data_IF_656953760140
#
_entry.id   IF_656953760140
#
_cell.length_a   1.000
_cell.length_b   1.000
_cell.length_c   1.000
_cell.angle_alpha   90.00
_cell.angle_beta   90.00
_cell.angle_gamma   90.00
#
_symmetry.space_group_name_H-M   'P 1'
#
loop_
_entity.id
_entity.type
_entity.pdbx_description
1 polymer ?
#
# COMPACT_ATOMS: atom_id res chain seq x y z
N UNK A 1 -19.16 17.72 -7.99
CA UNK A 1 -18.57 18.55 -6.62
C UNK A 1 -16.94 19.02 -6.90
N UNK A 2 -16.61 19.94 -6.73
CA UNK A 2 -14.98 20.50 -7.01
C UNK A 2 -14.34 20.26 -5.90
N UNK A 3 -13.21 19.08 -6.17
CA UNK A 3 -12.49 19.03 -4.34
C UNK A 3 -11.56 19.60 -4.52
N UNK A 4 -11.46 20.42 -3.32
CA UNK A 4 -10.48 21.50 -3.06
C UNK A 4 -8.98 20.92 -3.77
N UNK A 5 -8.09 21.10 -4.24
CA UNK A 5 -6.61 21.38 -4.02
C UNK A 5 -5.81 21.80 -3.26
N UNK A 6 -4.92 21.09 -2.80
CA UNK A 6 -3.57 21.70 -2.04
C UNK A 6 -2.11 21.21 -2.86
N UNK A 7 -1.50 22.25 -2.87
CA UNK A 7 -0.29 21.72 -3.83
C UNK A 7 1.12 22.64 -2.88
N UNK A 8 2.05 21.43 -2.70
CA UNK A 8 3.41 21.50 -1.64
C UNK A 8 4.20 21.03 -2.28
N UNK A 9 5.78 21.31 -1.64
CA UNK A 9 6.37 20.41 -1.83
C UNK A 9 7.10 20.07 -0.95
N UNK A 10 7.79 18.49 -0.83
CA UNK A 10 8.30 17.84 0.13
C UNK A 10 8.65 18.51 1.54
N UNK A 11 9.50 19.72 1.34
CA UNK A 11 10.00 20.36 1.82
C UNK A 11 9.54 21.37 2.54
N UNK A 12 8.39 21.50 2.13
CA UNK A 12 7.20 22.97 2.73
C UNK A 12 5.85 21.99 3.41
N UNK A 13 6.29 20.34 3.26
CA UNK A 13 4.61 19.53 3.53
C UNK A 13 4.67 19.92 5.16
N UNK A 14 5.08 20.33 5.95
CA UNK A 14 5.32 20.77 7.63
C UNK A 14 4.77 21.64 7.53
N UNK A 15 4.42 22.53 6.69
CA UNK A 15 4.14 23.89 7.21
C UNK A 15 2.68 24.29 6.25
N UNK A 16 1.78 22.97 5.53
CA UNK A 16 0.86 22.91 4.94
C UNK A 16 -0.24 23.12 6.42
N UNK A 17 -1.40 24.14 6.21
CA UNK A 17 -2.53 23.77 6.53
C UNK A 17 -2.90 22.29 6.34
N UNK A 18 -3.58 21.74 7.25
CA UNK A 18 -4.62 20.20 6.86
C UNK A 18 -6.26 20.61 7.29
N UNK A 19 -6.80 20.37 6.41
CA UNK A 19 -8.48 20.71 6.27
C UNK A 19 -8.86 19.34 7.23
N UNK A 20 -9.73 19.07 8.13
CA UNK A 20 -10.04 18.31 9.01
C UNK A 20 -12.12 18.46 8.30
N UNK A 21 -12.48 17.39 8.37
CA UNK A 21 -14.00 17.17 8.21
C UNK A 21 -14.32 17.70 7.00
N UNK A 22 -13.58 18.14 6.10
CA UNK A 22 -13.64 18.23 4.79
C UNK A 22 -12.97 17.32 3.38
N UNK A 23 -12.99 16.84 2.33
CA UNK A 23 -12.17 16.07 1.58
C UNK A 23 -11.41 17.01 0.55
N UNK A 24 -10.10 16.61 1.04
CA UNK A 24 -9.67 17.53 -0.38
C UNK A 24 -8.25 16.50 -1.15
N UNK A 25 -7.61 16.81 -1.91
CA UNK A 25 -6.29 16.34 -2.49
C UNK A 25 -5.16 17.08 -2.26
N UNK A 26 -4.57 16.44 -1.83
CA UNK A 26 -2.83 16.95 -1.10
C UNK A 26 -1.81 16.11 -2.40
N UNK A 27 -1.33 17.46 -3.20
CA UNK A 27 -0.28 17.05 -4.37
C UNK A 27 1.23 17.29 -3.82
N UNK A 28 2.07 16.56 -3.37
CA UNK A 28 3.38 16.81 -2.93
C UNK A 28 3.80 16.51 -4.09
N UNK A 29 5.02 18.02 -4.51
CA UNK A 29 6.17 17.78 -5.49
C UNK A 29 7.45 17.51 -4.49
N UNK A 30 7.97 15.99 -5.24
CA UNK A 30 9.47 15.40 -4.75
C UNK A 30 10.18 15.52 -6.33
N UNK A 31 11.02 15.86 -6.45
CA UNK A 31 12.00 15.31 -7.75
C UNK A 31 11.27 15.19 -8.77
N UNK A 32 10.73 16.41 -9.19
CA UNK A 32 10.12 16.30 -10.24
C UNK A 32 8.43 15.30 -11.01
N UNK A 33 8.11 14.56 -9.37
CA UNK A 33 7.07 13.35 -9.31
C UNK A 33 5.82 14.42 -8.95
N UNK A 34 4.80 13.94 -8.94
CA UNK A 34 3.82 14.39 -8.27
C UNK A 34 3.47 13.04 -7.65
N UNK A 35 3.31 13.55 -6.20
CA UNK A 35 3.07 12.56 -5.37
C UNK A 35 1.28 13.23 -4.59
N UNK A 36 0.14 12.16 -5.73
CA UNK A 36 -1.16 12.47 -5.00
C UNK A 36 -1.93 11.73 -3.82
N UNK A 37 -2.79 12.57 -3.47
CA UNK A 37 -3.20 11.85 -1.65
C UNK A 37 -4.94 12.28 -1.75
N UNK A 38 -5.68 11.75 -1.60
CA UNK A 38 -7.19 11.57 -1.30
C UNK A 38 -7.33 11.83 0.02
N UNK A 39 -7.48 12.41 0.58
CA UNK A 39 -7.56 12.89 2.39
C UNK A 39 -8.89 13.11 2.95
N UNK A 40 -9.77 12.40 3.34
CA UNK A 40 -10.80 12.64 4.70
C UNK A 40 -10.50 12.71 5.95
N UNK A 41 -9.80 13.87 6.34
CA UNK A 41 -9.37 13.86 7.88
C UNK A 41 -10.46 13.93 9.03
N UNK A 42 -10.48 13.09 9.98
CA UNK A 42 -11.44 13.52 11.24
C UNK A 42 -11.12 14.40 12.23
N UNK A 43 -11.57 15.37 12.68
CA UNK A 43 -11.14 16.16 14.02
C UNK A 43 -11.15 15.29 15.35
N UNK A 44 -12.59 14.57 14.86
CA UNK A 44 -12.44 13.76 15.91
C UNK A 44 -11.72 12.13 16.20
N UNK A 45 -11.02 12.20 15.25
CA UNK A 45 -10.08 10.22 15.28
C UNK A 45 -8.47 11.05 15.74
N UNK A 46 -8.25 9.93 16.29
CA UNK A 46 -6.54 9.65 16.20
C UNK A 46 -6.30 8.93 15.77
N UNK A 47 -6.98 8.19 15.26
CA UNK A 47 -6.51 7.03 14.44
C UNK A 47 -6.32 7.17 13.06
N UNK A 48 -5.24 6.53 11.99
CA UNK A 48 -5.01 7.28 10.58
C UNK A 48 -5.27 5.41 9.95
N UNK A 49 -5.91 5.60 8.44
CA UNK A 49 -5.87 4.54 7.58
C UNK A 49 -5.39 5.44 6.63
N UNK A 50 -4.80 4.37 6.06
CA UNK A 50 -3.69 4.05 4.51
C UNK A 50 -3.93 3.44 3.52
N UNK A 51 -4.99 3.82 2.38
CA UNK A 51 -5.74 2.78 1.46
C UNK A 51 -4.60 3.36 0.17
N UNK A 52 -3.99 1.68 -0.36
CA UNK A 52 -3.31 2.07 -1.64
C UNK A 52 -4.22 1.25 -2.67
N UNK A 53 -3.22 1.58 -3.99
CA UNK A 53 -3.71 1.65 -4.88
C UNK A 53 -3.85 0.38 -5.92
N UNK A 54 -4.84 -0.75 -6.18
CA UNK A 54 -5.00 -1.51 -7.02
C UNK A 54 -4.63 -1.69 -8.60
N UNK A 55 -4.47 -2.62 -9.08
CA UNK A 55 -4.82 -2.74 -11.04
C UNK A 55 -5.53 -1.40 -11.44
N UNK A 56 -5.34 -0.82 -12.21
CA UNK A 56 -6.11 -0.11 -13.13
C UNK A 56 -5.88 -0.14 -14.63
N UNK A 57 -7.43 -0.09 -15.50
CA UNK A 57 -7.06 -0.54 -16.70
C UNK A 57 -6.99 1.52 -17.07
N UNK A 58 -5.72 1.66 -17.82
CA UNK A 58 -5.64 2.74 -18.42
C UNK A 58 -6.17 3.75 -19.54
N UNK A 59 -7.03 2.57 -20.27
CA UNK A 59 -8.26 3.36 -20.99
C UNK A 59 -9.42 3.50 -20.64
N UNK A 60 -9.53 3.33 -19.42
CA UNK A 60 -10.77 3.65 -18.70
C UNK A 60 -10.78 4.58 -17.61
N UNK A 61 -9.27 4.53 -17.13
CA UNK A 61 -9.12 5.57 -16.10
C UNK A 61 -8.18 6.81 -16.34
N UNK A 62 -8.33 7.90 -15.84
CA UNK A 62 -7.76 9.34 -16.10
C UNK A 62 -6.72 9.18 -14.42
N UNK A 63 -5.34 9.72 -14.68
CA UNK A 63 -5.03 9.55 -13.27
C UNK A 63 -4.75 10.62 -12.94
N UNK A 64 -4.87 10.95 -11.28
CA UNK A 64 -4.43 10.20 -10.32
C UNK A 64 -5.71 9.34 -10.42
N UNK A 65 -5.40 8.55 -9.58
CA UNK A 65 -6.68 6.97 -9.38
C UNK A 65 -6.66 6.61 -7.85
N UNK A 66 -7.41 7.42 -6.93
CA UNK A 66 -7.80 6.99 -5.44
C UNK A 66 -8.62 5.55 -5.66
N UNK A 67 -7.94 4.47 -5.56
CA UNK A 67 -8.92 3.38 -5.00
C UNK A 67 -9.80 3.13 -3.79
N UNK A 68 -10.62 3.49 -4.04
CA UNK A 68 -11.74 2.86 -2.21
C UNK A 68 -12.01 4.63 -1.72
N UNK A 69 -12.14 5.70 -2.53
CA UNK A 69 -11.72 6.75 -2.03
C UNK A 69 -13.41 6.46 -1.73
N UNK A 70 -13.98 6.62 -2.69
CA UNK A 70 -16.00 6.65 -2.15
C UNK A 70 -16.54 5.66 -1.01
N UNK A 71 -15.44 4.96 -0.27
CA UNK A 71 -15.95 4.38 1.29
C UNK A 71 -15.63 5.71 2.49
N UNK A 72 -14.66 6.83 1.79
CA UNK A 72 -14.38 7.82 2.90
C UNK A 72 -15.59 8.29 3.99
N UNK A 73 -16.76 8.29 3.69
CA UNK A 73 -17.38 8.95 4.90
C UNK A 73 -18.17 7.89 5.33
N UNK A 74 -17.66 6.22 5.16
CA UNK A 74 -17.96 5.34 6.07
C UNK A 74 -16.87 4.77 6.59
N UNK A 75 -15.77 5.43 6.47
CA UNK A 75 -14.84 4.75 7.28
C UNK A 75 -14.40 6.16 8.98
N UNK A 76 -14.80 4.82 9.73
CA UNK A 76 -14.58 5.55 10.84
C UNK A 76 -13.57 6.90 11.32
N UNK A 77 -12.29 6.50 10.83
CA UNK A 77 -11.00 7.77 11.12
C UNK A 77 -10.71 8.21 10.28
N UNK A 78 -9.77 9.21 10.59
CA UNK A 78 -9.09 9.65 9.48
C UNK A 78 -8.81 8.97 8.67
N UNK A 79 -8.59 9.38 7.07
CA UNK A 79 -8.33 8.48 5.94
C UNK A 79 -7.31 9.33 5.15
N UNK A 80 -6.37 8.62 4.15
CA UNK A 80 -5.44 8.76 3.26
C UNK A 80 -5.42 7.29 2.51
N UNK A 81 -5.90 8.19 1.05
CA UNK A 81 -6.00 7.41 -0.11
C UNK A 81 -4.91 7.74 -0.99
N UNK A 82 -3.55 7.04 -1.76
CA UNK A 82 -2.63 7.64 -2.43
C UNK A 82 -2.74 6.90 -3.87
N UNK A 83 -2.70 7.82 -4.70
CA UNK A 83 -2.39 7.31 -6.34
C UNK A 83 -1.17 6.27 -6.45
N UNK A 84 -0.84 5.41 -7.09
CA UNK A 84 0.74 5.28 -7.48
C UNK A 84 1.26 5.87 -8.83
N UNK A 85 2.10 6.93 -8.46
CA UNK A 85 2.79 7.80 -9.60
C UNK A 85 3.70 6.38 -10.29
N UNK A 86 3.82 5.59 -10.29
CA UNK A 86 4.54 4.76 -11.47
C UNK A 86 3.48 4.35 -12.36
N UNK A 87 2.21 4.78 -12.43
CA UNK A 87 1.51 4.49 -13.36
C UNK A 87 1.51 5.82 -14.75
N UNK A 88 2.48 6.45 -13.96
CA UNK A 88 2.52 8.39 -15.14
C UNK A 88 3.97 7.34 -15.99
N UNK A 89 4.71 7.16 -15.24
CA UNK A 89 5.96 6.39 -16.35
C UNK A 89 5.29 5.91 -17.54
N UNK A 90 4.44 5.13 -18.01
CA UNK A 90 3.74 4.41 -19.43
C UNK A 90 2.93 3.69 -18.52
N UNK A 91 2.49 3.06 -20.48
CA UNK A 91 0.87 2.56 -20.31
C UNK A 91 1.07 1.08 -19.90
N UNK A 92 1.43 0.81 -18.26
CA UNK A 92 1.07 0.13 -17.84
C UNK A 92 -0.10 -0.06 -16.61
N UNK A 93 -0.82 -1.35 -16.32
CA UNK A 93 -2.09 -1.31 -15.61
C UNK A 93 -1.63 -1.48 -13.83
N UNK A 94 -0.51 -1.64 -13.25
CA UNK A 94 -0.03 -1.63 -12.19
C UNK A 94 1.25 -1.58 -12.09
N UNK A 95 1.66 -0.86 -10.88
CA UNK A 95 3.12 -0.06 -10.44
C UNK A 95 3.69 -0.61 -9.54
N UNK A 96 2.65 -1.41 -8.27
CA UNK A 96 3.24 -1.52 -6.89
C UNK A 96 4.19 -0.30 -6.23
N UNK A 97 3.91 0.66 -6.73
CA UNK A 97 4.88 1.99 -5.98
C UNK A 97 5.79 1.99 -6.33
N UNK A 98 6.68 1.05 -7.77
CA UNK A 98 8.24 1.31 -7.89
C UNK A 98 9.14 2.32 -8.14
N UNK A 99 8.24 3.46 -8.98
CA UNK A 99 8.73 4.71 -9.54
C UNK A 99 10.17 4.26 -10.70
N UNK A 100 11.22 4.08 -10.17
CA UNK A 100 12.42 4.00 -11.28
C UNK A 100 13.64 3.48 -10.47
N UNK A 101 14.30 3.43 -11.07
CA UNK A 101 15.86 2.53 -10.42
C UNK A 101 16.27 3.81 -9.75
N UNK A 102 16.33 4.83 -9.61
CA UNK A 102 17.26 6.23 -8.72
C UNK A 102 15.69 6.85 -7.79
N UNK A 103 14.92 6.48 -8.11
CA UNK A 103 13.23 6.66 -7.40
C UNK A 103 12.47 6.18 -7.25
N UNK A 104 12.65 5.55 -5.83
CA UNK A 104 11.34 4.74 -5.28
C UNK A 104 10.37 4.99 -4.87
N UNK A 105 9.26 4.82 -5.45
CA UNK A 105 8.05 5.82 -4.77
C UNK A 105 7.64 5.29 -3.54
N UNK A 106 7.44 4.00 -3.37
CA UNK A 106 7.13 3.80 -1.76
C UNK A 106 7.98 4.51 -0.56
N UNK A 107 9.00 4.58 -0.77
CA UNK A 107 10.11 5.50 0.12
C UNK A 107 9.27 6.47 0.08
N UNK A 108 9.05 7.23 -0.96
CA UNK A 108 8.86 8.96 -0.85
C UNK A 108 7.38 9.07 -0.42
N UNK A 109 6.60 8.00 -0.67
CA UNK A 109 4.88 7.93 -0.21
C UNK A 109 4.83 7.79 1.07
N UNK A 110 5.92 6.58 2.11
CA UNK A 110 6.13 6.44 3.47
C UNK A 110 6.54 7.79 3.91
N UNK A 111 7.27 8.79 3.12
CA UNK A 111 8.11 10.04 3.90
C UNK A 111 6.74 11.06 4.06
N UNK A 112 5.97 10.79 3.13
CA UNK A 112 5.09 11.71 3.08
C UNK A 112 3.80 11.50 3.79
N UNK A 113 3.36 10.34 4.34
CA UNK A 113 2.49 9.82 5.10
C UNK A 113 3.04 9.91 6.60
N UNK A 114 4.27 10.29 6.94
CA UNK A 114 5.22 9.70 7.98
C UNK A 114 4.61 11.62 8.56
N UNK A 115 5.35 12.51 7.48
CA UNK A 115 4.96 13.69 7.59
C UNK A 115 3.34 13.99 8.12
N UNK A 116 2.58 13.31 7.13
CA UNK A 116 1.11 13.87 7.75
C UNK A 116 0.69 13.07 8.59
N UNK A 117 0.84 12.09 9.25
CA UNK A 117 0.48 11.84 10.70
C UNK A 117 1.57 12.17 11.65
N UNK A 118 2.69 13.04 11.66
CA UNK A 118 3.48 13.83 12.75
C UNK A 118 2.56 14.92 13.20
N UNK A 119 1.92 15.53 11.75
CA UNK A 119 1.28 16.82 11.44
C UNK A 119 -0.51 16.65 12.68
N UNK A 120 -1.24 15.05 12.31
CA UNK A 120 -1.56 14.88 13.04
C UNK A 120 -2.15 14.34 14.51
N UNK A 121 -0.14 14.22 15.01
CA UNK A 121 -0.01 13.81 15.93
C UNK A 121 -0.37 12.12 16.08
N UNK A 122 -0.18 11.61 15.23
CA UNK A 122 -0.95 10.70 15.13
C UNK A 122 0.19 9.05 15.32
N UNK A 123 0.51 8.82 16.07
CA UNK A 123 1.13 7.35 16.66
C UNK A 123 1.42 6.56 15.70
N UNK A 124 2.44 6.03 15.31
CA UNK A 124 2.64 4.72 14.41
C UNK A 124 1.74 3.59 14.74
N UNK A 125 1.55 3.33 15.89
CA UNK A 125 0.60 2.15 16.67
C UNK A 125 -0.63 2.56 16.21
N UNK A 126 -1.54 3.62 16.03
CA UNK A 126 -2.66 4.01 15.42
C UNK A 126 -2.58 4.53 14.16
N UNK A 127 -1.50 3.55 13.51
CA UNK A 127 -1.99 4.01 11.76
C UNK A 127 -2.07 2.11 11.35
N UNK A 128 -3.06 1.99 10.22
CA UNK A 128 -3.04 1.21 9.68
C UNK A 128 -3.08 1.54 7.99
N UNK A 129 -2.17 0.39 7.65
CA UNK A 129 -1.99 0.50 5.93
C UNK A 129 -3.20 -0.45 5.74
N UNK A 130 -4.21 -0.48 4.17
CA UNK A 130 -5.05 -1.31 4.02
C UNK A 130 -4.86 -1.37 2.80
N UNK A 131 -4.70 -2.67 2.16
CA UNK A 131 -5.12 -2.56 0.45
C UNK A 131 -5.17 -4.04 0.08
N UNK A 132 -5.92 -4.42 -1.03
CA UNK A 132 -5.93 -6.10 -1.15
C UNK A 132 -5.11 -5.55 -2.84
N UNK A 133 -4.77 -6.96 -3.34
CA UNK A 133 -3.74 -7.64 -4.20
C UNK A 133 -2.63 -6.32 -4.54
N UNK A 134 -2.35 -5.71 -5.26
CA UNK A 134 -0.84 -4.54 -5.31
C UNK A 134 -1.31 -3.96 -4.18
N UNK A 135 -2.34 -3.11 -3.98
CA UNK A 135 -2.63 -2.25 -2.44
C UNK A 135 -2.35 -3.12 -1.61
N UNK A 136 -2.27 -4.54 -1.21
CA UNK A 136 -1.76 -5.00 -0.37
C UNK A 136 -0.23 -5.20 -0.42
N UNK A 137 0.36 -5.01 -1.81
CA UNK A 137 1.82 -5.57 -1.20
C UNK A 137 2.68 -3.68 -1.01
N UNK A 138 1.50 -2.83 -1.22
CA UNK A 138 2.19 -1.55 -0.83
C UNK A 138 1.94 -1.00 1.03
N UNK A 139 0.91 -2.00 1.03
CA UNK A 139 0.63 -2.00 2.55
C UNK A 139 1.75 -2.62 3.28
N UNK A 140 2.09 -3.73 3.27
CA UNK A 140 2.60 -4.57 3.37
C UNK A 140 4.34 -4.03 3.78
N UNK A 141 4.62 -3.09 2.19
CA UNK A 141 6.04 -2.40 2.27
C UNK A 141 5.65 -1.17 2.94
N UNK A 142 4.97 -0.40 3.05
CA UNK A 142 4.62 0.60 3.56
C UNK A 142 4.48 0.52 5.60
N UNK A 143 4.06 -0.21 5.52
CA UNK A 143 3.88 -0.78 7.20
C UNK A 143 5.22 -1.37 8.00
N UNK A 144 5.95 -1.61 7.08
CA UNK A 144 7.39 -2.24 7.55
C UNK A 144 8.43 -1.13 7.36
N UNK A 145 8.00 0.07 6.40
CA UNK A 145 8.49 1.44 6.61
C UNK A 145 8.30 2.05 7.96
N UNK A 146 7.15 2.13 8.30
CA UNK A 146 6.75 2.64 9.29
C UNK A 146 6.60 2.03 10.60
N UNK A 147 7.58 1.65 11.34
CA UNK A 147 7.70 0.86 12.58
C UNK A 147 6.53 1.28 13.70
N UNK A 148 6.03 0.05 14.16
CA UNK A 148 5.12 0.12 15.11
C UNK A 148 3.52 -0.14 14.32
N UNK A 149 3.43 0.45 13.32
CA UNK A 149 2.12 0.05 12.14
C UNK A 149 1.47 -1.10 12.11
N UNK A 150 0.05 -1.05 11.52
CA UNK A 150 -0.09 -2.31 11.25
C UNK A 150 -0.60 -2.35 9.55
N UNK A 151 -0.21 -3.38 8.64
CA UNK A 151 -1.17 -3.71 7.89
C UNK A 151 -2.22 -4.88 7.79
N UNK A 152 -3.29 -4.20 7.63
CA UNK A 152 -4.55 -5.46 6.62
C UNK A 152 -4.22 -5.53 5.48
N UNK A 153 -4.33 -6.60 5.38
CA UNK A 153 -3.98 -6.69 3.51
C UNK A 153 -5.49 -8.11 3.61
N UNK A 154 -5.95 -8.07 2.00
CA UNK A 154 -6.71 -8.88 1.82
C UNK A 154 -6.14 -9.72 0.07
N UNK A 155 -6.17 -10.93 -0.10
CA UNK A 155 -5.32 -11.47 -0.72
C UNK A 155 -4.04 -10.90 -1.38
N UNK A 156 -3.21 -10.70 -1.05
CA UNK A 156 -1.94 -9.38 -1.05
C UNK A 156 -1.11 -10.04 -1.88
N UNK A 157 -0.61 -9.46 -3.42
CA UNK A 157 0.97 -9.74 -4.02
C UNK A 157 2.08 -9.67 -2.99
N UNK A 158 2.31 -10.76 -2.20
CA UNK A 158 3.67 -10.44 -1.53
C UNK A 158 5.09 -10.67 -2.24
N UNK A 159 5.07 -11.47 -3.41
CA UNK A 159 6.13 -11.68 -3.82
C UNK A 159 5.57 -11.28 -5.69
N UNK A 160 6.49 -9.82 -6.22
CA UNK A 160 5.56 -9.03 -7.55
C UNK A 160 6.10 -10.19 -8.41
N UNK A 161 7.22 -10.67 -8.32
CA UNK A 161 7.53 -11.63 -9.69
C UNK A 161 6.66 -13.00 -9.93
N UNK A 162 6.02 -13.06 -8.59
CA UNK A 162 5.19 -14.39 -8.49
C UNK A 162 3.71 -14.14 -9.50
N UNK A 163 3.56 -13.32 -9.62
CA UNK A 163 2.34 -12.10 -10.21
C UNK A 163 2.00 -13.05 -12.00
N UNK A 164 1.50 -11.97 -12.19
CA UNK A 164 1.34 -12.95 -14.02
C UNK A 164 2.76 -11.87 -14.45
N UNK A 165 3.01 -12.83 -15.34
CA UNK A 165 4.43 -12.74 -15.87
C UNK A 165 4.11 -10.98 -16.77
N UNK A 166 3.36 -11.14 -17.81
CA UNK A 166 2.99 -9.96 -18.50
C UNK A 166 2.66 -8.50 -17.75
N UNK A 167 2.38 -8.63 -16.71
CA UNK A 167 2.50 -7.06 -16.33
C UNK A 167 3.66 -6.95 -15.68
N UNK A 168 4.19 -7.93 -14.61
CA UNK A 168 5.39 -7.87 -14.23
C UNK A 168 6.60 -7.27 -15.29
N UNK A 169 6.60 -7.72 -16.36
CA UNK A 169 7.34 -7.71 -17.45
C UNK A 169 7.27 -6.16 -17.92
N UNK A 170 6.19 -5.97 -18.03
CA UNK A 170 5.47 -4.46 -18.43
C UNK A 170 6.40 -3.24 -17.55
N UNK A 171 5.94 -3.42 -16.03
CA UNK A 171 6.51 -2.82 -15.15
C UNK A 171 7.86 -2.62 -15.15
N UNK A 172 8.41 -3.75 -15.33
CA UNK A 172 10.50 -3.78 -15.13
C UNK A 172 10.70 -3.14 -16.68
N UNK A 173 10.46 -3.27 -17.60
CA UNK A 173 10.79 -2.74 -18.67
C UNK A 173 10.40 -0.78 -18.92
N UNK A 174 9.42 -0.39 -18.12
CA UNK A 174 8.79 1.01 -17.51
C UNK A 174 9.26 1.64 -16.64
N UNK A 175 9.70 0.76 -15.48
CA UNK A 175 10.53 1.28 -14.13
C UNK A 175 11.71 1.38 -14.42
N UNK A 176 12.46 0.11 -14.70
CA UNK A 176 13.87 -0.16 -14.45
C UNK A 176 14.43 -0.26 -15.92
N UNK A 177 14.19 -0.35 -17.49
CA UNK A 177 14.55 -0.71 -18.64
C UNK A 177 14.55 -2.36 -18.66
N UNK A 178 14.46 -3.08 -18.12
CA UNK A 178 14.92 -4.01 -17.79
C UNK A 178 13.53 -5.49 -18.55
N UNK A 179 14.14 -6.44 -19.44
CA UNK A 179 13.30 -7.19 -20.27
C UNK A 179 13.08 -8.46 -19.50
N UNK A 180 13.87 -8.99 -18.08
CA UNK A 180 13.59 -9.78 -17.82
C UNK A 180 14.02 -9.49 -15.91
N UNK A 181 13.43 -10.78 -15.44
CA UNK A 181 14.00 -10.45 -13.78
C UNK A 181 15.66 -10.77 -13.41
N UNK A 182 16.33 -11.81 -14.05
CA UNK A 182 17.45 -12.12 -14.58
C UNK A 182 18.49 -10.57 -14.58
N UNK A 183 17.56 -9.91 -15.42
CA UNK A 183 18.78 -8.67 -15.45
C UNK A 183 18.49 -7.21 -14.54
N UNK A 184 17.58 -7.56 -13.89
CA UNK A 184 16.82 -7.06 -12.31
C UNK A 184 18.30 -7.02 -11.24
N UNK A 185 18.76 -5.08 -10.81
CA UNK A 185 19.77 -5.63 -10.06
C UNK A 185 18.98 -5.88 -8.82
N UNK A 186 20.32 -7.04 -8.42
CA UNK A 186 20.06 -7.84 -7.31
C UNK A 186 20.10 -7.03 -5.66
N UNK A 187 20.61 -5.96 -5.41
CA UNK A 187 20.52 -5.26 -4.70
C UNK A 187 19.16 -4.36 -4.38
N UNK A 188 18.63 -4.19 -5.53
CA UNK A 188 16.73 -3.76 -5.51
C UNK A 188 15.85 -4.45 -5.26
N UNK A 189 16.66 -6.14 -5.60
CA UNK A 189 15.34 -7.09 -5.45
C UNK A 189 14.35 -7.06 -4.12
N UNK A 190 14.84 -6.45 -2.89
CA UNK A 190 14.00 -5.80 -1.56
C UNK A 190 12.93 -5.04 -2.07
N UNK A 191 12.81 -4.21 -2.97
CA UNK A 191 11.82 -3.73 -3.65
C UNK A 191 10.98 -4.62 -4.37
N UNK A 192 10.37 -5.74 -5.06
CA UNK A 192 9.80 -6.38 -5.13
C UNK A 192 9.73 -8.13 -4.16
N UNK A 193 10.25 -8.13 -3.30
CA UNK A 193 9.78 -9.38 -2.21
C UNK A 193 9.51 -8.94 -1.34
N UNK A 194 8.13 -8.47 -0.24
CA UNK A 194 8.13 -8.35 1.30
C UNK A 194 9.09 -9.25 2.06
N UNK A 195 9.28 -10.49 2.09
CA UNK A 195 10.03 -11.34 3.19
C UNK A 195 11.99 -10.67 2.60
N UNK A 196 11.74 -10.62 1.54
CA UNK A 196 13.21 -9.86 1.40
C UNK A 196 13.54 -8.28 1.93
N UNK A 197 12.70 -7.14 1.31
CA UNK A 197 12.29 -5.91 2.33
C UNK A 197 12.45 -6.77 4.19
N UNK A 198 11.88 -7.01 4.53
CA UNK A 198 11.59 -7.15 6.03
C UNK A 198 13.11 -7.96 6.74
N UNK A 199 13.62 -8.79 5.41
CA UNK A 199 14.82 -9.11 6.36
C UNK A 199 16.07 -8.12 5.91
N UNK A 200 16.12 -7.43 5.23
CA UNK A 200 16.66 -6.03 5.09
C UNK A 200 16.83 -5.10 6.28
N UNK A 201 15.34 -5.00 6.24
CA UNK A 201 15.32 -3.65 7.63
C UNK A 201 15.09 -4.73 9.16
N UNK A 202 15.12 -5.45 8.80
CA UNK A 202 15.53 -6.57 10.37
C UNK A 202 14.15 -6.38 11.40
N UNK A 203 12.86 -6.23 10.83
CA UNK A 203 12.01 -5.74 11.15
C UNK A 203 10.45 -6.29 10.44
N UNK A 204 9.55 -6.48 11.22
CA UNK A 204 8.20 -7.30 10.11
C UNK A 204 7.08 -7.04 11.03
N UNK A 205 5.87 -5.91 10.47
CA UNK A 205 5.22 -4.77 11.34
C UNK A 205 3.80 -6.02 11.47
N UNK A 206 3.38 -5.29 12.51
CA UNK A 206 2.01 -6.00 12.78
C UNK A 206 1.16 -6.39 11.32
N UNK A 207 0.78 -7.76 10.81
CA UNK A 207 0.01 -7.61 9.88
C UNK A 207 -0.91 -8.60 10.20
N UNK A 208 -1.78 -8.40 9.84
CA UNK A 208 -3.54 -9.02 9.59
C UNK A 208 -3.90 -9.33 7.84
N UNK A 209 -4.00 -10.63 7.69
CA UNK A 209 -3.93 -11.34 6.47
C UNK A 209 -5.33 -11.67 6.41
N UNK A 210 -6.01 -11.68 5.47
CA UNK A 210 -6.77 -12.25 5.03
C UNK A 210 -6.74 -12.64 3.55
N UNK A 211 -7.11 -14.32 3.36
CA UNK A 211 -7.43 -14.99 2.28
C UNK A 211 -8.36 -15.60 1.83
N UNK A 212 -8.74 -15.58 0.80
CA UNK A 212 -9.73 -16.16 0.50
C UNK A 212 -9.27 -17.26 -0.72
N UNK A 213 -9.88 -18.71 0.37
CA UNK A 213 -9.25 -20.43 -0.25
C UNK A 213 -9.60 -20.64 -1.20
N UNK A 214 -10.70 -19.95 -1.84
CA UNK A 214 -11.25 -20.43 -3.19
C UNK A 214 -10.24 -19.81 -4.82
N UNK A 215 -9.12 -18.52 -4.13
CA UNK A 215 -8.19 -18.41 -5.19
C UNK A 215 -7.01 -19.22 -5.05
N UNK A 216 -6.93 -19.97 -5.84
CA UNK A 216 -5.41 -20.74 -6.05
C UNK A 216 -4.60 -20.43 -6.15
N UNK A 217 -4.70 -19.26 -6.84
CA UNK A 217 -3.24 -19.01 -7.50
C UNK A 217 -2.33 -18.12 -6.18
N UNK A 218 -3.18 -17.21 -5.37
CA UNK A 218 -3.01 -16.30 -4.28
C UNK A 218 -2.21 -17.31 -3.42
N UNK A 219 -3.04 -18.27 -3.45
CA UNK A 219 -2.69 -19.40 -2.01
C UNK A 219 -1.23 -19.64 -2.16
N UNK A 220 -1.16 -20.38 -3.53
CA UNK A 220 0.36 -20.88 -3.86
C UNK A 220 1.38 -19.78 -4.38
N UNK A 221 1.32 -18.96 -4.88
CA UNK A 221 2.06 -17.78 -5.36
C UNK A 221 2.23 -16.85 -4.22
N UNK A 222 2.14 -16.47 -3.48
CA UNK A 222 1.73 -15.35 -2.41
C UNK A 222 1.78 -15.98 -0.95
N UNK A 223 0.76 -16.47 -0.82
CA UNK A 223 0.37 -16.54 0.46
C UNK A 223 1.55 -17.19 0.83
N UNK A 224 1.35 -19.19 0.47
CA UNK A 224 2.14 -19.97 1.10
C UNK A 224 3.87 -19.26 1.18
N UNK A 225 4.41 -18.92 0.24
CA UNK A 225 5.83 -18.62 0.01
C UNK A 225 5.90 -17.52 1.26
N UNK A 226 5.12 -16.68 1.21
CA UNK A 226 5.36 -15.28 2.45
C UNK A 226 5.68 -16.48 3.16
N UNK A 227 4.58 -16.87 4.29
CA UNK A 227 4.86 -17.44 5.34
C UNK A 227 5.63 -18.44 5.79
N UNK A 228 6.46 -19.21 4.50
CA UNK A 228 7.79 -19.90 4.62
C UNK A 228 8.64 -19.02 4.82
N UNK A 229 8.93 -17.88 3.41
CA UNK A 229 9.68 -17.18 4.00
C UNK A 229 9.71 -16.24 5.82
N UNK A 230 8.85 -16.02 6.03
CA UNK A 230 8.77 -15.15 7.54
C UNK A 230 8.90 -15.94 8.45
N UNK A 231 8.73 -17.27 8.53
CA UNK A 231 8.96 -18.24 9.63
C UNK A 231 10.56 -18.59 9.48
N UNK A 232 10.91 -18.84 8.25
CA UNK A 232 12.50 -18.76 8.13
C UNK A 232 13.08 -17.48 8.27
N UNK A 233 13.05 -16.26 8.57
CA UNK A 233 13.67 -15.19 8.85
C UNK A 233 13.00 -15.27 10.29
N UNK A 234 11.91 -15.68 10.73
CA UNK A 234 11.54 -15.53 12.60
C UNK A 234 12.95 -16.19 13.41
N UNK A 235 13.73 -17.70 12.51
CA UNK A 235 14.50 -17.62 13.52
C UNK A 235 15.70 -16.90 13.39
N UNK A 236 15.98 -15.99 12.89
CA UNK A 236 17.37 -14.99 13.13
C UNK A 236 16.40 -13.73 14.40
N UNK A 237 15.15 -14.08 14.63
CA UNK A 237 15.31 -13.62 16.07
C UNK A 237 14.69 -11.75 15.41
N UNK A 238 14.14 -11.59 14.34
CA UNK A 238 14.05 -9.97 14.25
C UNK A 238 12.53 -9.90 15.05
N UNK A 239 12.49 -8.35 15.03
CA UNK A 239 11.59 -7.66 15.66
C UNK A 239 9.92 -8.16 14.82
N UNK A 240 8.98 -8.69 15.50
CA UNK A 240 8.10 -9.44 15.07
C UNK A 240 6.65 -9.21 16.41
N UNK A 241 5.83 -8.52 16.54
CA UNK A 241 5.01 -8.12 17.52
C UNK A 241 3.72 -9.55 17.13
N UNK A 242 3.12 -9.32 15.56
CA UNK A 242 2.33 -10.21 15.92
C UNK A 242 1.32 -10.41 14.12
N UNK A 243 1.20 -11.49 13.61
CA UNK A 243 1.02 -12.02 12.81
C UNK A 243 -0.72 -12.50 12.77
N UNK A 244 -1.64 -11.98 12.39
CA UNK A 244 -3.05 -12.53 12.33
C UNK A 244 -3.07 -13.26 10.73
N UNK A 245 -3.91 -14.69 10.50
CA UNK A 245 -4.55 -15.15 8.87
C UNK A 245 -5.94 -15.43 9.34
N UNK A 246 -6.79 -15.02 8.45
CA UNK A 246 -7.85 -15.11 8.60
C UNK A 246 -8.05 -15.46 7.31
N UNK A 247 -9.14 -16.68 6.52
CA UNK A 247 -9.35 -17.45 6.03
C UNK A 247 -10.69 -17.43 5.63
N UNK A 248 -11.29 -17.76 4.76
CA UNK A 248 -12.45 -17.73 4.26
C UNK A 248 -12.55 -18.40 2.66
N UNK A 249 -13.80 -18.16 2.68
CA UNK A 249 -14.12 -19.30 1.40
C UNK A 249 -15.15 -18.76 0.50
N UNK A 250 -14.87 -18.01 -1.00
CA UNK A 250 -15.60 -17.48 -1.35
C UNK A 250 -15.41 -18.02 -3.13
N UNK A 251 -15.83 -18.34 -3.87
CA UNK A 251 -16.08 -19.07 -5.39
C UNK A 251 -16.20 -17.51 -6.31
N UNK A 252 -17.39 -16.87 -5.60
CA UNK A 252 -17.77 -16.23 -6.98
C UNK A 252 -16.87 -15.08 -6.88
N UNK A 253 -15.90 -14.79 -5.88
CA UNK A 253 -15.42 -13.43 -5.58
C UNK A 253 -13.86 -13.68 -5.87
N UNK A 254 -13.59 -15.35 -5.73
CA UNK A 254 -12.43 -15.95 -6.40
C UNK A 254 -11.24 -14.61 -5.45
N UNK A 255 -10.09 -14.26 -6.97
CA UNK A 255 -8.94 -12.73 -6.49
C UNK A 255 -9.92 -11.75 -5.95
N UNK A 256 -10.85 -11.17 -5.94
CA UNK A 256 -11.48 -10.34 -5.26
C UNK A 256 -11.66 -10.14 -4.22
N UNK A 257 -11.09 -9.00 -3.42
CA UNK A 257 -11.31 -9.23 -1.44
C UNK A 257 -12.95 -9.19 -0.95
N UNK A 258 -12.64 -9.32 -0.14
CA UNK A 258 -14.25 -9.46 0.67
C UNK A 258 -15.10 -8.19 -0.04
N UNK A 259 -15.95 -7.94 0.36
CA UNK A 259 -17.45 -6.82 -0.07
C UNK A 259 -17.12 -5.76 0.80
N UNK A 260 -17.53 -4.79 0.21
CA UNK A 260 -17.08 -3.47 1.30
C UNK A 260 -17.77 -3.36 2.01
N UNK A 261 -18.93 -3.86 2.73
CA UNK A 261 -19.85 -3.71 4.14
C UNK A 261 -18.62 -5.00 5.26
N UNK A 262 -18.27 -6.03 4.55
CA UNK A 262 -17.04 -7.10 5.24
C UNK A 262 -15.88 -5.88 5.52
N UNK A 263 -15.43 -5.54 4.36
CA UNK A 263 -14.34 -4.51 4.74
C UNK A 263 -14.35 -3.71 5.76
N UNK A 264 -15.36 -2.83 5.34
CA UNK A 264 -15.51 -1.40 6.60
C UNK A 264 -15.93 -1.83 7.67
N UNK A 265 -16.09 -2.85 7.98
CA UNK A 265 -17.16 -3.36 9.51
C UNK A 265 -15.77 -4.19 10.09
N UNK A 266 -14.33 -4.54 9.27
CA UNK A 266 -13.14 -5.27 9.78
C UNK A 266 -12.34 -3.69 9.83
N UNK A 267 -12.52 -3.07 9.00
CA UNK A 267 -11.67 -1.97 9.20
C UNK A 267 -12.46 -0.92 10.70
N UNK A 268 -13.01 -0.55 10.35
CA UNK A 268 -14.18 0.40 11.87
C UNK A 268 -13.85 -0.26 12.64
N UNK A 269 -14.13 -1.29 13.28
CA UNK A 269 -14.13 -2.43 14.49
C UNK A 269 -12.56 -1.81 14.93
N UNK A 270 -11.57 -2.53 14.04
CA UNK A 270 -9.92 -2.00 14.09
C UNK A 270 -9.68 -1.00 14.43
N UNK A 271 -10.24 0.26 14.02
CA UNK A 271 -9.57 1.83 13.93
C UNK A 271 -10.37 2.70 15.56
N UNK A 272 -11.44 2.29 15.89
CA UNK A 272 -12.43 2.66 16.83
C UNK A 272 -11.15 1.55 18.47
N UNK A 273 -10.47 1.20 18.15
CA UNK A 273 -9.84 0.62 19.32
C UNK A 273 -8.17 1.87 19.69
#
# INVERSE_FOLDING_TARGET
>A
MDIKKTITTMENLSNVSLTFDEKFILIVEHKQTNFEFFLNLKSSSDTLLVLGSGAIDPKKHTLPVFHRHSWADEIACSSIFYNDPTLYLGNINIGWGQGDENHFYLETISNIVVKIADMLKIKPEKTTFYGSSAGGFTSLFLSGLLKGSTALVNNPQTIVYNYYQSHVLKMLETSYKKKSLDDFPQHLKYRLNIPEFYKKINYIPNIIYYQNLACEHDVYRHFHPFINELFELTKQKPYVKKIECHFYYDEEQGHNPMSKEETLAILNERTAE
#
